data_IF_067958312508
#
_entry.id   IF_067958312508
#
_cell.length_a   1.000
_cell.length_b   1.000
_cell.length_c   1.000
_cell.angle_alpha   90.00
_cell.angle_beta   90.00
_cell.angle_gamma   90.00
#
_symmetry.space_group_name_H-M   'P 1'
#
loop_
_entity.id
_entity.type
_entity.pdbx_description
1 polymer ?
#
# COMPACT_ATOMS: atom_id res chain seq x y z
N UNK A 1 9.31 61.86 42.72
CA UNK A 1 8.48 60.64 43.06
C UNK A 1 7.54 60.03 41.60
N UNK A 2 6.78 61.33 41.08
CA UNK A 2 5.84 60.82 40.11
C UNK A 2 6.41 60.23 38.33
N UNK A 3 7.36 60.06 38.34
CA UNK A 3 7.99 59.63 37.26
C UNK A 3 7.73 57.85 36.95
N UNK A 4 8.44 57.12 38.58
CA UNK A 4 8.32 55.73 38.88
C UNK A 4 7.20 55.30 38.56
N UNK A 5 5.58 56.06 38.97
CA UNK A 5 4.81 55.38 38.47
C UNK A 5 4.15 54.95 36.91
N UNK A 6 4.73 56.07 36.28
CA UNK A 6 4.06 55.99 34.80
C UNK A 6 5.49 54.37 34.46
N UNK A 7 6.67 54.46 34.42
CA UNK A 7 7.22 53.42 34.62
C UNK A 7 6.93 51.88 35.37
N UNK A 8 6.56 51.76 36.19
CA UNK A 8 5.61 50.37 36.40
C UNK A 8 4.34 49.98 35.42
N UNK A 9 3.53 51.59 35.11
CA UNK A 9 2.58 51.26 34.35
C UNK A 9 2.94 50.31 32.61
N UNK A 10 4.17 50.96 32.38
CA UNK A 10 4.31 50.83 30.72
C UNK A 10 5.31 49.11 31.02
N UNK A 11 5.70 49.00 32.47
CA UNK A 11 6.74 47.76 32.73
C UNK A 11 5.16 46.47 32.38
N UNK A 12 3.97 47.03 33.39
CA UNK A 12 2.95 46.00 33.30
C UNK A 12 2.44 45.60 31.64
N UNK A 13 2.44 46.93 30.86
CA UNK A 13 1.42 46.32 29.20
C UNK A 13 2.84 46.01 28.67
N UNK A 14 4.09 45.99 29.00
CA UNK A 14 5.12 44.86 28.39
C UNK A 14 5.08 44.03 28.57
N UNK A 15 4.74 43.28 30.30
CA UNK A 15 4.65 42.32 30.24
C UNK A 15 3.70 41.56 30.09
N UNK A 16 2.63 42.01 29.68
CA UNK A 16 1.31 41.57 28.96
C UNK A 16 1.26 41.15 27.91
N UNK A 17 1.99 42.31 26.81
CA UNK A 17 2.08 42.28 25.43
C UNK A 17 3.30 40.75 25.37
N UNK A 18 4.44 40.91 26.37
CA UNK A 18 5.39 39.68 26.20
C UNK A 18 4.45 38.44 26.29
N UNK A 19 3.75 38.42 27.68
CA UNK A 19 2.78 37.24 27.76
C UNK A 19 2.07 36.82 26.39
N UNK A 20 1.13 37.60 25.92
CA UNK A 20 0.18 37.32 24.81
C UNK A 20 1.03 36.83 23.57
N UNK A 21 2.40 37.15 23.78
CA UNK A 21 3.16 37.10 22.14
C UNK A 21 3.75 34.87 22.12
N UNK A 22 3.93 35.14 23.92
CA UNK A 22 4.31 33.79 24.31
C UNK A 22 3.45 33.17 23.66
N UNK A 23 1.78 33.69 24.39
CA UNK A 23 0.77 32.34 24.21
C UNK A 23 0.64 32.20 22.75
N UNK A 24 0.46 33.24 21.69
CA UNK A 24 0.12 33.15 20.80
C UNK A 24 0.74 32.43 19.77
N UNK A 25 2.47 32.23 19.99
CA UNK A 25 3.43 31.35 19.61
C UNK A 25 3.14 29.81 20.14
N UNK A 26 2.87 29.64 21.32
CA UNK A 26 2.77 28.39 21.86
C UNK A 26 2.15 28.14 20.89
N UNK A 27 0.58 28.63 20.80
CA UNK A 27 -0.46 27.67 20.29
C UNK A 27 -0.19 27.78 18.31
N UNK A 28 0.74 28.40 18.12
CA UNK A 28 0.76 28.45 16.75
C UNK A 28 2.14 26.82 16.51
N UNK A 29 3.22 26.98 17.69
CA UNK A 29 3.74 25.46 17.47
C UNK A 29 3.61 24.19 17.94
N UNK A 30 2.28 24.28 18.71
CA UNK A 30 1.10 23.46 18.72
C UNK A 30 0.57 22.43 17.60
N UNK A 31 -0.29 23.82 16.60
CA UNK A 31 -0.57 23.60 15.83
C UNK A 31 0.00 23.08 14.44
N UNK A 32 0.96 23.54 14.45
CA UNK A 32 2.40 23.19 13.68
C UNK A 32 2.62 22.16 13.72
N UNK A 33 3.41 21.24 14.92
CA UNK A 33 3.39 19.99 15.46
C UNK A 33 2.87 18.87 15.07
N UNK A 34 1.54 19.72 15.69
CA UNK A 34 0.43 18.19 15.29
C UNK A 34 -0.11 17.88 13.77
N UNK A 35 -0.10 19.28 12.85
CA UNK A 35 -0.15 18.77 11.55
C UNK A 35 1.00 18.08 10.98
N UNK A 36 2.42 18.15 11.31
CA UNK A 36 3.27 17.06 11.28
C UNK A 36 3.60 15.72 11.66
N UNK A 37 3.12 15.84 12.68
CA UNK A 37 2.78 14.27 13.25
C UNK A 37 1.83 14.00 12.28
N UNK A 38 0.68 14.53 12.20
CA UNK A 38 -0.63 13.66 11.36
C UNK A 38 -0.05 12.79 10.17
N UNK A 39 0.67 13.92 9.39
CA UNK A 39 1.45 13.52 7.80
C UNK A 39 2.28 12.28 8.11
N UNK A 40 3.17 12.48 9.13
CA UNK A 40 3.93 11.27 9.58
C UNK A 40 3.67 9.65 9.94
N UNK A 41 2.70 10.39 10.45
CA UNK A 41 1.58 8.77 11.02
C UNK A 41 0.87 8.28 9.95
N UNK A 42 0.30 8.76 8.95
CA UNK A 42 -0.24 8.67 7.89
C UNK A 42 1.05 8.11 7.01
N UNK A 43 1.92 8.61 6.33
CA UNK A 43 2.78 8.23 6.25
C UNK A 43 3.73 7.23 6.17
N UNK A 44 3.49 6.49 7.42
CA UNK A 44 4.03 5.41 8.20
C UNK A 44 3.02 4.12 8.03
N UNK A 45 1.78 4.67 8.05
CA UNK A 45 0.71 3.54 7.81
C UNK A 45 0.90 3.33 6.29
N UNK A 46 0.69 4.24 5.14
CA UNK A 46 0.78 3.99 4.30
C UNK A 46 2.09 3.06 3.59
N UNK A 47 3.54 3.31 4.13
CA UNK A 47 4.51 2.13 4.09
C UNK A 47 4.21 0.86 4.57
N UNK A 48 3.73 0.70 5.78
CA UNK A 48 3.45 -0.54 6.38
C UNK A 48 2.64 -1.24 5.50
N UNK A 49 1.36 -0.56 4.68
CA UNK A 49 0.44 -1.18 3.86
C UNK A 49 0.54 -1.22 2.40
N UNK A 50 1.86 -0.80 2.23
CA UNK A 50 2.64 -0.91 0.62
C UNK A 50 3.40 -2.46 1.14
N UNK A 51 4.19 -2.51 2.21
CA UNK A 51 4.92 -3.63 2.59
C UNK A 51 3.85 -5.57 2.63
N UNK A 52 3.01 -4.79 3.00
CA UNK A 52 1.96 -5.87 3.26
C UNK A 52 1.50 -6.01 1.91
N UNK A 53 1.22 -5.36 1.31
CA UNK A 53 0.61 -5.48 -0.45
C UNK A 53 1.93 -6.25 -1.34
N UNK A 54 3.24 -5.85 -1.12
CA UNK A 54 4.43 -6.09 -1.77
C UNK A 54 4.75 -8.13 -1.16
N UNK A 55 4.82 -7.80 -0.07
CA UNK A 55 4.52 -9.34 0.60
C UNK A 55 3.32 -10.44 -0.08
N UNK A 56 2.13 -9.87 -0.01
CA UNK A 56 0.94 -10.37 -0.46
C UNK A 56 1.52 -10.65 -2.18
N UNK A 57 2.15 -10.09 -3.35
CA UNK A 57 2.86 -9.91 -4.49
C UNK A 57 3.08 -10.84 -4.17
N UNK A 58 4.34 -11.05 -3.71
CA UNK A 58 5.45 -12.20 -3.20
C UNK A 58 4.69 -13.61 -3.32
N UNK A 59 3.94 -13.72 -2.29
CA UNK A 59 3.32 -14.80 -1.83
C UNK A 59 2.32 -15.35 -2.94
N UNK A 60 1.33 -14.36 -3.65
CA UNK A 60 0.83 -14.98 -4.91
C UNK A 60 1.73 -15.33 -5.61
N UNK A 61 3.01 -15.13 -6.10
CA UNK A 61 3.92 -15.64 -7.47
C UNK A 61 4.54 -16.72 -6.68
N UNK A 62 4.25 -17.21 -5.26
CA UNK A 62 4.84 -18.23 -4.89
C UNK A 62 3.85 -19.28 -4.57
N UNK A 63 2.95 -19.16 -4.72
CA UNK A 63 1.21 -20.21 -4.44
C UNK A 63 0.35 -20.08 -5.85
N UNK A 64 1.11 -19.41 -6.71
CA UNK A 64 -0.19 -19.11 -7.89
C UNK A 64 0.17 -20.54 -9.03
N UNK A 65 -0.77 -21.77 -9.12
CA UNK A 65 -1.02 -22.63 -10.14
C UNK A 65 -2.58 -22.12 -10.91
N UNK A 66 -2.12 -22.06 -12.23
CA UNK A 66 -3.65 -21.91 -13.06
C UNK A 66 -4.97 -23.28 -12.99
N UNK A 67 -4.21 -24.40 -12.28
CA UNK A 67 -5.07 -25.44 -12.18
C UNK A 67 -5.76 -24.97 -10.69
N UNK A 68 -5.45 -24.66 -9.71
CA UNK A 68 -6.13 -24.50 -8.71
C UNK A 68 -6.62 -22.69 -8.16
N UNK A 69 -6.11 -21.61 -9.30
CA UNK A 69 -6.33 -20.63 -8.74
C UNK A 69 -8.29 -20.50 -8.81
N UNK A 70 -8.82 -21.20 -9.75
CA UNK A 70 -10.00 -20.67 -10.12
C UNK A 70 -11.30 -22.19 -8.80
N UNK A 71 -10.63 -22.62 -8.66
CA UNK A 71 -11.42 -23.98 -7.79
C UNK A 71 -11.60 -23.26 -6.24
N UNK A 72 -11.14 -22.06 -6.21
CA UNK A 72 -11.82 -21.64 -4.81
C UNK A 72 -10.88 -22.22 -3.12
N UNK A 73 -10.20 -22.89 -3.48
CA UNK A 73 -9.37 -23.48 -2.73
C UNK A 73 -8.06 -22.60 -2.01
N UNK A 74 -7.50 -21.85 -2.57
CA UNK A 74 -6.15 -21.58 -2.61
C UNK A 74 -6.74 -19.79 -2.61
N UNK A 75 -7.01 -19.49 -3.52
CA UNK A 75 -8.06 -18.09 -3.25
C UNK A 75 -8.92 -17.59 -3.45
N UNK A 76 -9.70 -16.80 -2.91
CA UNK A 76 -9.02 -15.30 -2.28
C UNK A 76 -7.92 -16.03 -1.21
N UNK A 77 -7.52 -15.57 -0.82
CA UNK A 77 -6.49 -15.43 0.30
C UNK A 77 -7.58 -14.18 1.61
N UNK A 78 -7.68 -14.41 2.50
CA UNK A 78 -8.14 -13.27 3.18
C UNK A 78 -7.39 -12.49 4.26
N UNK A 79 -7.35 -11.52 5.01
CA UNK A 79 -6.75 -10.69 5.48
C UNK A 79 -5.56 -11.48 5.96
N UNK A 80 -4.66 -11.83 6.05
CA UNK A 80 -3.49 -12.12 6.94
C UNK A 80 -2.39 -11.59 7.77
N UNK A 81 -2.38 -11.85 8.75
CA UNK A 81 -0.45 -11.04 8.62
C UNK A 81 0.52 -11.37 8.42
N UNK A 82 1.89 -10.60 8.90
CA UNK A 82 2.95 -10.43 7.80
C UNK A 82 3.69 -12.24 8.37
N UNK A 83 3.81 -12.94 7.36
CA UNK A 83 5.01 -14.17 8.34
C UNK A 83 5.95 -13.40 9.03
N UNK A 84 6.24 -14.14 10.60
CA UNK A 84 7.32 -13.90 11.20
C UNK A 84 6.33 -13.07 12.92
N UNK A 85 5.63 -12.59 12.75
CA UNK A 85 4.83 -12.34 14.23
C UNK A 85 4.71 -11.01 14.78
N UNK A 86 5.81 -9.78 14.24
CA UNK A 86 6.12 -8.90 14.56
C UNK A 86 5.10 -7.86 15.08
N UNK A 87 4.44 -7.88 13.68
CA UNK A 87 3.13 -7.00 13.14
C UNK A 87 2.16 -7.37 13.20
N UNK A 88 1.03 -7.56 13.82
CA UNK A 88 -0.28 -8.16 13.62
C UNK A 88 -1.46 -7.48 13.28
N UNK A 89 -1.02 -6.42 13.06
CA UNK A 89 -1.92 -5.21 12.60
C UNK A 89 -1.96 -4.77 10.97
N UNK A 90 -0.33 -5.29 10.23
CA UNK A 90 -0.18 -5.31 8.71
C UNK A 90 -0.62 -6.35 8.40
N UNK A 91 -1.29 -6.18 7.55
CA UNK A 91 -1.94 -7.18 6.69
C UNK A 91 -2.10 -7.50 5.32
N UNK A 92 -2.20 -8.45 4.31
CA UNK A 92 -2.30 -8.47 2.96
C UNK A 92 -3.66 -9.54 3.01
N UNK A 93 -4.38 -9.35 1.70
CA UNK A 93 -5.23 -9.90 1.26
C UNK A 93 -4.94 -10.14 -0.31
N UNK A 94 -5.49 -11.62 -0.82
CA UNK A 94 -5.16 -11.84 -2.43
C UNK A 94 -6.83 -11.97 -3.26
N UNK A 95 -7.11 -11.24 -3.68
CA UNK A 95 -8.51 -11.41 -4.76
C UNK A 95 -8.30 -12.38 -5.65
N UNK A 96 -9.29 -13.31 -5.93
CA UNK A 96 -9.44 -14.27 -7.05
C UNK A 96 -8.85 -14.03 -8.03
N UNK A 97 -7.54 -15.01 -8.72
CA UNK A 97 -7.29 -14.51 -9.94
C UNK A 97 -8.26 -14.92 -10.91
N UNK A 98 -8.27 -14.01 -12.08
CA UNK A 98 -8.56 -13.57 -13.23
C UNK A 98 -7.95 -13.72 -14.59
N UNK A 99 -8.41 -14.84 -15.78
CA UNK A 99 -8.05 -14.24 -16.91
C UNK A 99 -8.30 -12.98 -17.53
N UNK A 100 -7.46 -12.31 -18.00
CA UNK A 100 -7.58 -11.14 -18.64
C UNK A 100 -8.72 -10.58 -19.83
N UNK A 101 -9.21 -9.67 -19.39
CA UNK A 101 -10.87 -9.37 -20.36
C UNK A 101 -10.26 -8.72 -21.62
N UNK A 102 -9.08 -7.83 -21.50
CA UNK A 102 -8.87 -7.40 -22.60
C UNK A 102 -7.80 -7.64 -23.23
N UNK A 103 -7.29 -7.80 -24.48
CA UNK A 103 -6.04 -8.16 -25.03
C UNK A 103 -5.82 -9.71 -25.33
N UNK A 104 -4.73 -10.12 -25.27
CA UNK A 104 -4.09 -12.02 -25.46
C UNK A 104 -4.06 -12.07 -24.01
N UNK A 105 -5.25 -12.93 -23.96
CA UNK A 105 -5.20 -14.52 -22.99
C UNK A 105 -3.83 -15.35 -22.58
N UNK A 106 -2.75 -15.15 -24.14
CA UNK A 106 -1.68 -15.61 -24.09
C UNK A 106 -0.70 -14.74 -24.71
N UNK A 107 0.50 -15.18 -24.28
CA UNK A 107 1.64 -14.72 -24.80
C UNK A 107 2.47 -15.30 -25.40
N UNK A 108 2.63 -15.20 -26.72
CA UNK A 108 3.81 -15.76 -27.27
C UNK A 108 5.15 -15.79 -26.66
N UNK A 109 5.97 -16.92 -26.37
CA UNK A 109 7.43 -16.50 -25.93
C UNK A 109 8.44 -16.80 -27.21
N UNK A 110 9.69 -15.38 -27.12
CA UNK A 110 10.51 -15.45 -28.31
C UNK A 110 11.71 -16.27 -28.37
N UNK A 111 11.14 -17.31 -29.57
CA UNK A 111 12.29 -18.51 -29.57
C UNK A 111 11.61 -19.76 -28.92
N UNK A 112 10.33 -19.19 -28.87
CA UNK A 112 9.45 -20.79 -28.85
C UNK A 112 8.08 -21.67 -29.44
N UNK A 113 8.69 -21.29 -30.53
CA UNK A 113 7.65 -21.49 -31.89
C UNK A 113 8.67 -23.28 -31.94
N UNK A 114 7.70 -24.20 -32.27
CA UNK A 114 8.50 -25.67 -32.33
C UNK A 114 7.86 -26.13 -33.67
N UNK A 115 8.91 -26.47 -34.33
CA UNK A 115 8.59 -26.43 -36.08
C UNK A 115 7.28 -27.50 -35.77
N UNK A 116 6.57 -27.31 -36.80
CA UNK A 116 5.15 -27.71 -37.12
C UNK A 116 3.77 -27.67 -36.71
N UNK A 117 3.93 -26.07 -36.46
CA UNK A 117 2.62 -25.46 -36.16
C UNK A 117 2.59 -25.68 -34.41
N UNK A 118 3.22 -26.31 -33.56
CA UNK A 118 3.15 -25.88 -32.57
C UNK A 118 3.96 -24.76 -31.90
N UNK A 119 3.22 -23.97 -30.95
CA UNK A 119 3.82 -22.48 -30.17
C UNK A 119 3.08 -22.61 -28.95
N UNK A 120 4.24 -22.15 -28.12
CA UNK A 120 4.29 -22.43 -26.98
C UNK A 120 4.34 -21.39 -26.54
N UNK A 121 4.31 -20.70 -24.95
CA UNK A 121 3.79 -19.26 -24.94
C UNK A 121 3.50 -18.98 -23.21
N UNK A 122 2.86 -17.90 -22.90
CA UNK A 122 2.10 -17.93 -21.33
C UNK A 122 1.15 -17.79 -21.28
N UNK A 123 0.27 -18.04 -19.82
CA UNK A 123 -1.02 -17.65 -19.94
C UNK A 123 -1.01 -16.39 -19.34
N UNK A 124 -1.78 -15.47 -19.13
CA UNK A 124 -1.39 -14.18 -18.44
C UNK A 124 -3.13 -14.42 -17.32
N UNK A 125 -2.69 -13.94 -15.91
CA UNK A 125 -3.76 -13.83 -14.85
C UNK A 125 -3.11 -12.70 -14.26
N UNK A 126 -4.73 -12.11 -14.08
CA UNK A 126 -4.62 -10.89 -13.20
C UNK A 126 -5.45 -11.26 -12.19
N UNK A 127 -4.76 -10.18 -10.82
CA UNK A 127 -5.07 -10.34 -9.51
C UNK A 127 -4.90 -9.30 -9.05
N UNK A 128 -5.65 -8.71 -7.61
CA UNK A 128 -5.49 -7.44 -6.99
C UNK A 128 -5.33 -7.79 -5.61
N UNK A 129 -4.18 -7.11 -5.31
CA UNK A 129 -3.39 -7.80 -3.68
C UNK A 129 -3.65 -6.19 -2.76
N UNK A 130 -4.21 -6.77 -2.12
CA UNK A 130 -4.43 -5.52 -0.84
C UNK A 130 -3.68 -5.50 0.62
N UNK A 131 -2.96 -4.41 0.53
CA UNK A 131 -2.19 -4.85 1.66
C UNK A 131 -2.80 -3.29 2.70
N UNK A 132 -3.59 -3.75 4.09
CA UNK A 132 -4.03 -3.11 5.03
C UNK A 132 -2.59 -2.84 6.26
N UNK A 133 -2.64 -1.65 7.27
CA UNK A 133 -2.60 -1.43 8.61
C UNK A 133 -3.91 -1.17 9.00
N UNK A 134 -4.64 -2.39 10.23
CA UNK A 134 -5.35 -1.30 11.04
C UNK A 134 -4.90 -0.63 11.77
N UNK A 135 -3.43 -0.66 12.42
CA UNK A 135 -3.27 0.41 13.42
C UNK A 135 -3.46 2.07 13.18
N UNK A 136 -2.93 1.90 12.00
CA UNK A 136 -2.83 3.73 11.20
C UNK A 136 -4.05 3.77 10.52
N UNK A 137 -5.34 2.92 10.11
CA UNK A 137 -5.79 2.48 9.05
C UNK A 137 -5.71 3.12 7.71
N UNK A 138 -4.94 2.50 7.13
CA UNK A 138 -4.69 2.54 5.82
C UNK A 138 -4.85 1.37 5.19
N UNK A 139 -4.81 1.35 3.47
CA UNK A 139 -4.79 0.25 2.44
C UNK A 139 -4.00 1.07 1.70
N UNK A 140 -3.68 -0.20 0.27
CA UNK A 140 -2.98 -0.30 -0.37
C UNK A 140 -3.23 -1.06 -1.01
N UNK A 141 -4.37 -1.17 -2.74
CA UNK A 141 -3.88 -2.31 -3.75
C UNK A 141 -3.06 -2.00 -4.70
N UNK A 142 -2.86 -2.87 -4.94
CA UNK A 142 -1.62 -3.32 -5.78
C UNK A 142 -2.26 -4.43 -7.54
N UNK A 143 -3.07 -3.99 -8.60
CA UNK A 143 -3.31 -4.62 -9.45
C UNK A 143 -1.91 -5.53 -9.79
N UNK A 144 -2.00 -6.33 -10.25
CA UNK A 144 -0.75 -7.48 -10.47
C UNK A 144 -0.61 -8.66 -12.22
N UNK A 145 -0.22 -8.58 -12.73
CA UNK A 145 -0.51 -9.93 -13.95
C UNK A 145 0.22 -10.77 -13.79
N UNK A 146 -0.03 -11.93 -13.51
CA UNK A 146 1.45 -12.88 -13.45
C UNK A 146 1.28 -14.03 -15.15
N UNK A 147 2.32 -14.29 -15.38
CA UNK A 147 2.26 -15.17 -16.44
C UNK A 147 2.89 -16.30 -16.25
N UNK A 148 1.71 -17.27 -16.37
CA UNK A 148 2.29 -18.87 -16.45
C UNK A 148 2.91 -19.28 -18.12
N UNK A 149 4.07 -19.91 -18.30
CA UNK A 149 4.22 -20.67 -18.72
C UNK A 149 5.28 -21.40 -18.67
N UNK A 150 6.19 -22.24 -19.58
CA UNK A 150 6.08 -22.51 -21.04
C UNK A 150 4.04 -23.56 -21.15
N UNK A 151 3.31 -23.18 -21.30
CA UNK A 151 2.14 -23.95 -22.30
C UNK A 151 1.84 -24.04 -23.37
N UNK A 152 1.59 -24.79 -24.18
CA UNK A 152 1.26 -24.68 -25.30
C UNK A 152 -0.24 -24.05 -25.94
N UNK A 153 0.17 -22.90 -26.65
CA UNK A 153 -0.54 -21.68 -27.05
C UNK A 153 -0.73 -22.03 -28.66
N UNK A 154 -0.76 -23.21 -29.34
CA UNK A 154 -1.23 -23.49 -30.80
C UNK A 154 -2.95 -23.26 -30.89
N UNK A 155 -3.54 -23.00 -31.83
CA UNK A 155 -4.88 -22.26 -31.67
C UNK A 155 -5.73 -23.90 -31.45
N UNK A 156 -5.97 -23.52 -30.23
CA UNK A 156 -7.57 -24.61 -30.40
C UNK A 156 -8.18 -24.30 -30.88
N UNK A 157 -8.69 -24.41 -31.68
CA UNK A 157 -10.09 -24.49 -33.15
C UNK A 157 -10.78 -25.03 -31.50
N UNK A 158 -11.70 -24.04 -31.43
CA UNK A 158 -13.04 -24.36 -30.54
C UNK A 158 -14.32 -24.62 -30.90
#
# INVERSE_FOLDING_TARGET
MKTLLRENGFALIAALLANLILLAVGILAVNLSSGDIRVSMRTVGDKKALNAAETGVHELTSIFDPATAFSGTVFPVNFQALSGGQDATTQYSIAQPTVPQTGSSTLQLNGYAIGGAQMWGQSRYGASVTGRNTAYNTSVTIDVEIGYGPVEISTMSR
#
